data_IF_604722160274
#
_entry.id   IF_604722160274
#
_cell.length_a   1.000
_cell.length_b   1.000
_cell.length_c   1.000
_cell.angle_alpha   90.00
_cell.angle_beta   90.00
_cell.angle_gamma   90.00
#
_symmetry.space_group_name_H-M   'P 1'
#
loop_
_entity.id
_entity.type
_entity.pdbx_description
1 polymer ?
#
# COMPACT_ATOMS: atom_id res chain seq x y z
N UNK A 1 -26.60 56.77 -22.16
CA UNK A 1 -26.75 55.37 -21.38
C UNK A 1 -26.29 54.35 -22.09
N UNK A 2 -25.09 54.19 -21.65
CA UNK A 2 -24.52 52.88 -22.09
C UNK A 2 -23.91 52.09 -20.78
N UNK A 3 -25.07 50.96 -20.62
CA UNK A 3 -24.50 50.09 -19.34
C UNK A 3 -23.36 49.11 -19.76
N UNK A 4 -22.47 49.13 -19.53
CA UNK A 4 -21.30 48.06 -18.99
C UNK A 4 -21.68 47.15 -18.18
N UNK A 5 -21.60 45.61 -18.72
CA UNK A 5 -22.03 44.75 -18.35
C UNK A 5 -20.37 43.64 -17.65
N UNK A 6 -20.12 43.91 -16.45
CA UNK A 6 -19.39 43.32 -16.15
C UNK A 6 -19.53 41.42 -15.94
N UNK A 7 -18.89 40.52 -16.24
CA UNK A 7 -19.00 39.46 -16.49
C UNK A 7 -17.88 38.99 -15.02
N UNK A 8 -17.86 38.63 -14.06
CA UNK A 8 -17.43 37.99 -12.89
C UNK A 8 -17.14 36.71 -13.17
N UNK A 9 -15.64 35.92 -13.39
CA UNK A 9 -16.01 34.47 -13.65
C UNK A 9 -14.85 34.14 -12.03
N UNK A 10 -16.30 33.62 -11.67
CA UNK A 10 -15.78 32.82 -10.21
C UNK A 10 -15.05 31.20 -11.01
N UNK A 11 -13.81 31.39 -10.49
CA UNK A 11 -12.97 30.42 -10.73
C UNK A 11 -13.10 29.12 -9.64
N UNK A 12 -13.83 28.14 -10.02
CA UNK A 12 -14.46 27.02 -9.00
C UNK A 12 -13.08 26.06 -8.96
N UNK A 13 -12.03 26.20 -7.96
CA UNK A 13 -11.13 25.40 -7.49
C UNK A 13 -11.70 24.21 -7.42
N UNK A 14 -11.58 22.97 -8.06
CA UNK A 14 -11.62 21.57 -7.77
C UNK A 14 -10.58 21.42 -6.30
N UNK A 15 -11.12 21.28 -5.26
CA UNK A 15 -10.92 20.12 -3.90
C UNK A 15 -10.73 19.12 -4.46
N UNK A 16 -9.31 18.27 -4.68
CA UNK A 16 -9.56 17.21 -5.06
C UNK A 16 -9.82 16.27 -3.57
N UNK A 17 -11.04 16.39 -3.10
CA UNK A 17 -11.32 15.51 -2.03
C UNK A 17 -10.03 13.94 -1.67
N UNK A 18 -9.69 14.42 -0.89
CA UNK A 18 -8.71 13.20 -0.37
C UNK A 18 -9.76 12.24 0.33
N UNK A 19 -9.05 10.76 0.62
CA UNK A 19 -10.26 9.90 1.36
C UNK A 19 -9.97 9.93 2.62
N UNK A 20 -10.64 9.90 3.14
CA UNK A 20 -10.51 9.54 4.57
C UNK A 20 -9.14 9.09 5.65
N UNK A 21 -8.59 9.63 6.11
CA UNK A 21 -7.31 9.14 7.05
C UNK A 21 -7.80 7.85 7.65
N UNK A 22 -6.95 6.70 7.50
CA UNK A 22 -7.01 5.17 8.19
C UNK A 22 -5.95 4.75 8.85
N UNK A 23 -6.33 4.10 9.81
CA UNK A 23 -4.87 3.35 10.13
C UNK A 23 -5.61 1.56 9.98
N UNK A 24 -4.80 0.93 9.59
CA UNK A 24 -5.20 -0.57 9.01
C UNK A 24 -4.15 -1.39 9.35
N UNK A 25 -4.07 -3.17 9.99
CA UNK A 25 -3.92 -4.13 9.49
C UNK A 25 -4.44 -4.76 8.03
N UNK A 26 -2.88 -5.07 7.80
CA UNK A 26 -3.45 -6.07 6.24
C UNK A 26 -2.77 -7.47 6.71
N UNK A 27 -3.25 -8.00 6.10
CA UNK A 27 -2.78 -10.07 6.56
C UNK A 27 -2.60 -10.16 4.73
N UNK A 28 -1.52 -10.68 4.54
CA UNK A 28 -1.83 -11.91 3.70
C UNK A 28 -1.55 -12.88 3.61
N UNK A 29 -1.61 -13.44 2.81
CA UNK A 29 -1.90 -15.23 2.50
C UNK A 29 -1.48 -15.09 0.70
N UNK A 30 -0.78 -16.32 0.79
CA UNK A 30 -0.43 -16.84 -0.78
C UNK A 30 -0.13 -18.31 -0.46
N UNK A 31 -0.92 -18.92 -1.59
CA UNK A 31 -0.41 -20.87 -2.19
C UNK A 31 -0.15 -20.39 -3.76
N UNK A 32 0.94 -21.60 -3.50
CA UNK A 32 1.32 -22.05 -5.12
C UNK A 32 1.17 -23.46 -4.89
N UNK A 33 1.09 -24.35 -6.17
CA UNK A 33 1.11 -25.59 -6.23
C UNK A 33 2.11 -25.53 -7.55
N UNK A 34 3.52 -25.99 -7.45
CA UNK A 34 4.24 -25.98 -8.55
C UNK A 34 4.22 -26.97 -9.69
N UNK A 35 4.96 -27.42 -10.38
CA UNK A 35 4.89 -28.21 -11.68
C UNK A 35 5.05 -29.81 -11.21
N UNK A 36 6.05 -29.29 -10.16
CA UNK A 36 6.64 -30.73 -9.00
C UNK A 36 5.75 -31.75 -8.13
N UNK A 37 4.62 -30.79 -7.88
CA UNK A 37 3.58 -31.57 -7.06
C UNK A 37 3.81 -31.01 -5.68
N UNK A 38 4.68 -29.65 -5.54
CA UNK A 38 4.66 -29.14 -4.18
C UNK A 38 4.34 -27.63 -4.16
N UNK A 39 3.66 -27.58 -2.76
CA UNK A 39 2.67 -26.83 -2.12
C UNK A 39 3.37 -25.69 -1.34
N UNK A 40 3.40 -24.60 -1.84
CA UNK A 40 4.32 -23.65 -1.14
C UNK A 40 3.07 -22.58 -0.54
N UNK A 41 2.86 -22.13 0.77
CA UNK A 41 2.48 -21.48 1.00
C UNK A 41 3.47 -19.89 1.96
N UNK A 42 2.38 -19.11 2.18
CA UNK A 42 3.40 -17.79 2.83
C UNK A 42 2.47 -17.24 3.40
N UNK A 43 2.86 -16.75 4.54
CA UNK A 43 2.08 -15.36 5.49
C UNK A 43 2.79 -14.42 6.15
N UNK A 44 2.05 -13.14 6.10
CA UNK A 44 3.02 -11.87 6.87
C UNK A 44 1.86 -10.94 6.99
N UNK A 45 2.11 -9.92 7.62
CA UNK A 45 1.00 -8.88 7.98
C UNK A 45 1.93 -7.50 8.18
N UNK A 46 1.15 -6.70 7.68
CA UNK A 46 1.69 -4.95 7.76
C UNK A 46 0.73 -4.20 8.59
N UNK A 47 1.65 -3.24 8.94
CA UNK A 47 0.49 -2.36 8.99
C UNK A 47 0.89 -1.05 8.54
N UNK A 48 -0.16 0.12 8.18
CA UNK A 48 -0.52 0.64 7.25
C UNK A 48 -0.99 2.32 8.02
N UNK A 49 -0.61 3.50 8.01
CA UNK A 49 -1.34 4.69 8.27
C UNK A 49 -1.63 5.34 6.72
N UNK A 50 -2.55 5.54 6.31
CA UNK A 50 -2.57 6.77 5.29
C UNK A 50 -3.30 7.82 5.82
N UNK A 51 -2.62 8.64 5.59
CA UNK A 51 -2.81 10.37 5.50
C UNK A 51 -3.06 11.08 4.39
N UNK A 52 -3.84 11.87 4.27
CA UNK A 52 -3.47 12.91 2.87
C UNK A 52 -2.15 13.03 2.30
N UNK A 53 -1.75 12.36 1.43
CA UNK A 53 -0.38 12.81 0.78
C UNK A 53 0.84 11.52 1.04
N UNK A 54 0.20 10.97 2.21
CA UNK A 54 1.45 9.76 3.06
C UNK A 54 0.81 8.56 3.06
N UNK A 55 1.42 7.68 2.68
CA UNK A 55 1.19 6.20 2.96
C UNK A 55 2.07 5.77 3.57
N UNK A 56 2.16 5.17 5.12
CA UNK A 56 3.52 4.44 5.82
C UNK A 56 3.00 3.22 5.70
N UNK A 57 3.73 1.98 5.60
CA UNK A 57 3.58 0.51 5.65
C UNK A 57 4.66 0.35 5.85
N UNK A 58 4.55 -0.71 7.39
CA UNK A 58 5.36 -1.29 7.81
C UNK A 58 5.48 -2.92 8.50
N UNK A 59 6.23 -3.74 8.03
CA UNK A 59 6.09 -5.40 8.41
C UNK A 59 5.77 -5.40 9.72
N UNK A 60 5.28 -6.55 10.22
CA UNK A 60 5.20 -7.13 11.48
C UNK A 60 6.19 -7.92 11.86
N UNK A 61 6.96 -8.03 12.35
CA UNK A 61 7.80 -9.48 12.52
C UNK A 61 7.50 -9.72 14.18
N UNK A 62 7.38 -11.09 13.62
CA UNK A 62 7.78 -11.54 15.19
C UNK A 62 8.78 -11.33 16.36
N UNK A 63 8.90 -11.22 17.26
CA UNK A 63 9.43 -11.00 18.24
C UNK A 63 10.70 -11.25 17.76
N UNK A 64 10.97 -12.80 17.60
CA UNK A 64 12.71 -13.36 17.70
C UNK A 64 12.83 -13.31 16.03
N UNK A 65 12.39 -12.65 15.17
CA UNK A 65 12.68 -12.10 13.59
C UNK A 65 13.07 -10.82 14.16
N UNK A 66 12.79 -9.77 14.79
CA UNK A 66 13.31 -8.40 15.12
C UNK A 66 15.01 -8.78 15.89
N UNK A 67 15.25 -9.17 16.87
CA UNK A 67 16.20 -9.63 17.18
C UNK A 67 17.57 -9.95 16.49
N UNK A 68 17.09 -10.90 15.68
CA UNK A 68 18.18 -11.57 14.39
C UNK A 68 18.53 -10.41 13.57
N UNK A 69 17.94 -8.96 13.28
CA UNK A 69 18.53 -7.84 12.61
C UNK A 69 19.56 -7.01 13.50
N UNK A 70 19.92 -7.40 14.86
CA UNK A 70 20.59 -6.15 16.12
C UNK A 70 22.17 -6.58 15.70
N UNK A 71 22.01 -8.18 15.71
CA UNK A 71 23.28 -8.60 16.83
C UNK A 71 24.77 -9.31 15.98
N UNK A 72 24.55 -9.15 14.41
CA UNK A 72 25.65 -9.50 13.62
C UNK A 72 27.05 -8.39 13.90
N UNK A 73 28.00 -8.62 14.90
CA UNK A 73 29.28 -7.79 14.25
C UNK A 73 29.77 -8.01 13.17
N UNK A 74 29.68 -7.54 12.24
CA UNK A 74 30.76 -7.46 10.69
C UNK A 74 29.83 -7.92 9.97
N UNK A 75 28.54 -8.25 9.50
CA UNK A 75 27.68 -8.33 8.87
C UNK A 75 27.36 -6.47 7.98
N UNK A 76 28.35 -7.05 6.61
CA UNK A 76 27.74 -5.53 6.17
C UNK A 76 25.99 -5.63 6.43
N UNK A 77 25.51 -4.38 6.18
CA UNK A 77 24.05 -4.43 6.64
C UNK A 77 22.84 -3.78 5.43
N UNK A 78 22.87 -4.94 4.19
CA UNK A 78 22.15 -4.95 3.41
C UNK A 78 20.78 -4.41 3.51
N UNK A 79 20.64 -3.24 2.94
CA UNK A 79 19.43 -2.66 2.98
C UNK A 79 18.27 -3.41 2.43
N UNK A 80 17.29 -4.42 3.34
CA UNK A 80 16.38 -4.82 3.27
C UNK A 80 15.06 -3.77 2.98
N UNK A 81 14.24 -3.84 1.80
CA UNK A 81 13.23 -3.21 1.70
C UNK A 81 11.94 -4.08 2.44
N UNK A 82 12.19 -5.05 2.14
CA UNK A 82 11.01 -5.56 2.84
C UNK A 82 10.64 -5.94 4.25
N UNK A 83 11.69 -4.97 5.22
CA UNK A 83 11.32 -5.13 7.22
C UNK A 83 11.69 -3.55 7.15
N UNK A 84 11.93 -2.79 6.46
CA UNK A 84 12.12 -1.12 6.81
C UNK A 84 10.44 -0.58 6.20
N UNK A 85 10.42 0.12 7.10
CA UNK A 85 9.28 1.08 7.06
C UNK A 85 9.20 1.75 5.58
N UNK A 86 8.15 1.72 4.62
CA UNK A 86 7.94 2.08 3.52
C UNK A 86 7.74 3.52 3.79
N UNK A 87 7.66 4.08 3.04
CA UNK A 87 6.81 5.48 3.08
C UNK A 87 6.81 6.02 1.49
N UNK A 88 5.72 6.19 1.13
CA UNK A 88 4.96 6.48 -0.33
C UNK A 88 4.27 7.91 0.11
N UNK A 89 4.87 8.99 -1.13
CA UNK A 89 4.32 10.63 -0.49
C UNK A 89 3.95 10.79 -1.81
N UNK A 90 3.05 11.47 -2.15
CA UNK A 90 2.08 12.23 -3.12
C UNK A 90 2.52 13.38 -3.15
N UNK A 91 3.16 14.23 -4.04
CA UNK A 91 3.33 15.67 -3.52
C UNK A 91 3.01 16.25 -5.60
N UNK A 92 2.44 17.31 -5.29
CA UNK A 92 2.48 18.23 -6.30
C UNK A 92 2.23 17.09 -7.83
N UNK A 93 1.49 16.19 -7.74
CA UNK A 93 0.96 15.24 -8.83
C UNK A 93 2.45 14.23 -9.28
N UNK A 94 3.43 14.00 -8.09
CA UNK A 94 4.43 13.18 -8.17
C UNK A 94 4.29 12.36 -6.78
N UNK A 95 4.35 11.04 -7.33
CA UNK A 95 4.55 9.68 -6.47
C UNK A 95 6.27 9.74 -6.25
N UNK A 96 6.96 9.41 -4.79
CA UNK A 96 7.99 9.17 -4.64
C UNK A 96 7.59 7.67 -3.57
N UNK A 97 9.08 7.20 -3.16
CA UNK A 97 8.66 6.10 -2.71
C UNK A 97 9.94 6.44 -1.53
N UNK A 98 10.52 6.42 -0.42
CA UNK A 98 11.42 5.94 0.66
C UNK A 98 11.33 5.35 1.62
N UNK A 99 12.44 4.63 2.18
CA UNK A 99 12.82 3.31 3.25
C UNK A 99 13.17 4.10 4.03
N UNK A 100 12.76 3.77 5.64
CA UNK A 100 12.81 4.99 6.88
C UNK A 100 13.98 3.68 7.88
N UNK A 101 15.05 3.42 7.59
CA UNK A 101 15.53 2.58 8.74
C UNK A 101 15.77 3.41 10.56
N UNK A 102 15.13 2.84 11.02
CA UNK A 102 15.21 3.51 12.38
C UNK A 102 15.79 3.61 12.91
N UNK A 103 16.95 2.63 13.16
CA UNK A 103 17.75 1.99 13.62
C UNK A 103 19.25 2.65 13.13
N UNK A 104 19.35 2.88 11.99
CA UNK A 104 20.60 3.55 11.18
C UNK A 104 19.92 4.77 11.61
N UNK A 105 18.98 5.59 11.75
CA UNK A 105 18.65 6.57 11.01
C UNK A 105 18.75 7.38 9.81
N UNK A 106 18.56 6.31 8.96
CA UNK A 106 18.40 6.39 7.55
C UNK A 106 17.05 6.83 6.92
N UNK A 107 16.99 7.85 5.86
CA UNK A 107 16.40 7.87 5.29
C UNK A 107 16.52 7.25 3.81
N UNK A 108 16.30 6.47 3.03
CA UNK A 108 16.78 6.08 1.88
C UNK A 108 15.64 6.06 0.76
N UNK A 109 16.20 7.29 0.08
CA UNK A 109 15.83 7.47 -1.30
C UNK A 109 15.66 6.14 -2.58
N UNK A 110 14.69 6.00 -2.90
CA UNK A 110 14.40 5.37 -4.28
C UNK A 110 14.58 5.96 -5.30
N UNK A 111 14.79 6.16 -6.89
CA UNK A 111 14.89 6.53 -7.97
C UNK A 111 14.05 5.90 -8.51
N UNK A 112 12.99 6.44 -9.26
CA UNK A 112 11.95 6.10 -10.43
C UNK A 112 12.48 4.52 -10.92
N UNK A 113 13.86 4.91 -11.58
CA UNK A 113 14.56 3.79 -12.51
C UNK A 113 14.60 2.27 -11.36
N UNK A 114 14.38 2.44 -10.14
CA UNK A 114 14.83 1.26 -9.47
C UNK A 114 13.36 0.72 -8.46
N UNK A 115 12.71 1.46 -8.58
CA UNK A 115 10.97 0.92 -8.23
C UNK A 115 10.60 -0.62 -8.04
N UNK A 116 11.09 -1.24 -9.68
CA UNK A 116 10.87 -2.50 -9.84
C UNK A 116 12.07 -3.56 -8.85
N UNK A 117 12.94 -2.74 -8.46
CA UNK A 117 13.73 -3.55 -7.23
C UNK A 117 13.71 -3.50 -6.04
N UNK A 118 12.44 -2.88 -5.62
CA UNK A 118 11.76 -2.63 -4.21
C UNK A 118 10.33 -2.82 -4.19
N UNK A 119 9.85 -3.83 -5.05
CA UNK A 119 8.70 -4.15 -5.19
C UNK A 119 7.63 -2.65 -5.08
N UNK A 120 7.87 -1.65 -5.70
CA UNK A 120 6.89 -0.75 -6.10
C UNK A 120 6.49 -0.69 -7.53
N UNK A 121 5.54 -0.02 -7.66
CA UNK A 121 5.08 -0.12 -9.41
C UNK A 121 4.95 1.25 -9.33
N UNK A 122 5.06 2.49 -8.72
CA UNK A 122 5.37 4.02 -8.79
C UNK A 122 3.80 4.70 -8.37
N UNK A 123 3.31 3.62 -8.24
CA UNK A 123 0.92 4.23 -8.12
C UNK A 123 0.96 4.26 -7.01
N UNK A 124 0.03 5.51 -6.78
CA UNK A 124 -0.38 6.37 -5.70
C UNK A 124 -1.57 5.24 -5.63
N UNK A 125 -1.95 4.88 -6.87
CA UNK A 125 -3.94 4.50 -6.62
C UNK A 125 -3.13 2.99 -5.77
N UNK A 126 -2.59 2.50 -5.97
CA UNK A 126 -2.09 0.84 -5.26
C UNK A 126 -1.42 1.37 -4.01
N UNK A 127 -0.69 2.29 -3.77
CA UNK A 127 -0.59 2.88 -2.45
C UNK A 127 -1.99 3.03 -1.40
N UNK A 128 -2.37 3.96 -1.76
CA UNK A 128 -3.15 4.59 -1.13
C UNK A 128 -4.58 4.42 -1.10
N UNK A 129 -5.31 3.18 -1.94
CA UNK A 129 -6.33 3.25 -2.17
C UNK A 129 -6.14 1.20 -1.84
N UNK A 130 -4.61 0.92 -1.93
CA UNK A 130 -4.23 -0.75 -1.97
C UNK A 130 -4.72 -1.67 -2.81
N UNK A 131 -4.93 -1.26 -4.31
CA UNK A 131 -5.66 -1.30 -5.34
C UNK A 131 -5.79 -0.55 -6.65
N UNK A 132 -5.83 -0.53 -7.79
CA UNK A 132 -5.89 0.00 -8.62
C UNK A 132 -8.01 0.38 -8.70
N UNK A 133 -8.16 1.66 -8.40
CA UNK A 133 -9.42 2.23 -7.90
C UNK A 133 -10.02 2.44 -9.43
N UNK A 134 -9.51 2.48 -10.52
CA UNK A 134 -9.90 2.55 -11.87
C UNK A 134 -10.35 0.99 -12.26
N UNK A 135 -9.81 0.02 -12.41
CA UNK A 135 -9.93 -0.88 -12.23
C UNK A 135 -10.85 -1.74 -11.88
N UNK A 136 -10.68 -1.36 -10.36
CA UNK A 136 -11.70 -2.02 -9.74
C UNK A 136 -13.10 -1.31 -10.03
N UNK A 137 -13.61 -0.31 -10.52
CA UNK A 137 -14.65 0.33 -11.03
C UNK A 137 -15.08 -0.22 -12.26
N UNK A 138 -14.56 -0.93 -13.03
CA UNK A 138 -14.99 -1.83 -14.17
C UNK A 138 -15.21 -3.02 -13.80
N UNK A 139 -14.88 -3.54 -12.50
CA UNK A 139 -15.60 -4.64 -12.01
C UNK A 139 -16.58 -5.00 -11.97
N UNK A 140 -17.63 -5.95 -12.41
CA UNK A 140 -19.07 -6.12 -11.79
C UNK A 140 -18.88 -5.75 -10.44
N UNK A 141 -20.22 -5.62 -9.99
CA UNK A 141 -20.94 -5.77 -8.59
C UNK A 141 -21.38 -7.29 -8.57
N UNK A 142 -20.75 -8.33 -7.44
CA UNK A 142 -21.36 -9.67 -7.14
C UNK A 142 -22.70 -9.93 -6.69
N UNK A 143 -23.27 -10.67 -6.40
CA UNK A 143 -24.36 -10.64 -5.64
C UNK A 143 -23.93 -11.63 -4.33
N UNK A 144 -22.81 -11.79 -4.46
CA UNK A 144 -22.58 -11.80 -2.96
C UNK A 144 -22.82 -11.74 -1.90
N UNK A 145 -23.16 -11.49 -0.88
CA UNK A 145 -23.87 -10.85 0.24
C UNK A 145 -22.67 -10.48 1.07
N UNK A 146 -22.22 -9.47 1.63
CA UNK A 146 -21.40 -8.51 2.61
C UNK A 146 -21.86 -8.72 4.09
N UNK A 147 -20.93 -9.42 4.50
CA UNK A 147 -21.60 -9.22 6.43
C UNK A 147 -20.64 -7.67 6.76
N UNK A 148 -20.21 -6.42 5.96
CA UNK A 148 -19.72 -5.72 6.56
C UNK A 148 -20.61 -4.05 5.61
N UNK A 149 -21.31 -3.88 6.54
CA UNK A 149 -22.41 -2.47 6.13
C UNK A 149 -21.72 -1.56 5.21
N UNK A 150 -21.86 -1.54 4.01
CA UNK A 150 -21.46 0.01 3.25
C UNK A 150 -20.11 -0.70 2.37
N UNK A 151 -19.74 -2.30 2.94
CA UNK A 151 -19.12 -3.13 1.67
C UNK A 151 -19.93 -3.52 0.83
N UNK A 152 -19.12 -3.68 -0.46
CA UNK A 152 -19.94 -4.83 -1.51
C UNK A 152 -18.86 -5.55 -2.64
N UNK A 153 -19.35 -6.92 -2.67
CA UNK A 153 -18.59 -7.61 -3.11
C UNK A 153 -18.44 -7.28 -4.71
N UNK A 154 -16.97 -7.45 -5.62
CA UNK A 154 -16.98 -6.73 -7.01
C UNK A 154 -16.03 -7.87 -7.31
N UNK A 155 -16.37 -8.84 -8.35
CA UNK A 155 -16.05 -10.29 -9.13
C UNK A 155 -15.84 -9.63 -10.45
N UNK A 156 -14.94 -10.66 -11.11
CA UNK A 156 -14.67 -10.61 -11.97
C UNK A 156 -13.88 -12.28 -12.74
N UNK A 157 -14.06 -12.77 -13.42
CA UNK A 157 -13.35 -14.43 -13.90
C UNK A 157 -13.21 -13.84 -15.42
N UNK A 158 -11.55 -14.79 -15.58
CA UNK A 158 -11.19 -14.58 -16.90
C UNK A 158 -10.57 -15.85 -17.25
N UNK A 159 -10.70 -16.58 -18.17
CA UNK A 159 -9.24 -17.75 -18.68
C UNK A 159 -9.65 -18.43 -17.36
N UNK A 160 -10.19 -19.10 -16.47
CA UNK A 160 -9.82 -19.42 -15.43
C UNK A 160 -9.64 -18.75 -14.17
N UNK A 161 -9.24 -18.30 -14.02
CA UNK A 161 -8.95 -16.95 -13.47
C UNK A 161 -9.69 -16.01 -12.66
N UNK A 162 -9.63 -15.76 -11.21
CA UNK A 162 -10.70 -15.09 -10.75
C UNK A 162 -9.91 -13.91 -9.87
N UNK A 163 -10.71 -12.77 -9.76
CA UNK A 163 -10.19 -11.69 -8.83
C UNK A 163 -11.65 -11.29 -8.05
N UNK A 164 -11.52 -11.19 -6.94
CA UNK A 164 -12.86 -10.47 -5.97
C UNK A 164 -12.15 -9.84 -5.10
N UNK A 165 -13.31 -8.57 -4.55
CA UNK A 165 -12.59 -7.59 -4.12
C UNK A 165 -14.10 -7.08 -3.18
N UNK A 166 -13.87 -7.21 -2.18
CA UNK A 166 -14.64 -6.78 -1.00
C UNK A 166 -14.63 -5.38 -0.36
N UNK A 167 -15.22 -4.40 -1.45
CA UNK A 167 -14.67 -2.71 -1.69
C UNK A 167 -15.88 -2.45 -0.38
N UNK A 168 -14.97 -1.14 0.53
CA UNK A 168 -15.74 -0.49 1.42
C UNK A 168 -16.08 1.10 0.54
N UNK A 169 -17.14 1.69 -0.08
CA UNK A 169 -17.12 2.92 -0.33
C UNK A 169 -16.64 3.93 0.47
N UNK A 170 -17.10 3.91 1.79
CA UNK A 170 -17.34 5.00 2.15
C UNK A 170 -15.71 5.44 2.83
N UNK A 171 -14.93 4.29 3.10
CA UNK A 171 -13.60 4.10 3.56
C UNK A 171 -12.66 4.59 2.05
N UNK A 172 -13.13 3.73 1.19
CA UNK A 172 -12.29 3.73 -0.08
C UNK A 172 -11.28 2.84 0.11
N UNK A 173 -11.70 1.86 0.40
CA UNK A 173 -10.26 0.90 0.73
C UNK A 173 -11.34 -0.72 0.53
N UNK A 174 -10.18 -1.55 0.06
CA UNK A 174 -10.98 -3.12 0.21
C UNK A 174 -10.60 -3.64 1.34
N UNK A 175 -11.58 -4.58 1.93
CA UNK A 175 -11.18 -5.05 2.98
C UNK A 175 -11.39 -6.84 2.88
N UNK A 176 -11.16 -6.93 2.03
CA UNK A 176 -10.56 -8.65 1.02
C UNK A 176 -10.32 -8.21 -0.25
N UNK A 177 -9.27 -8.85 -0.62
CA UNK A 177 -8.91 -8.82 -1.88
C UNK A 177 -8.16 -10.36 -2.21
N UNK A 178 -9.43 -11.11 -3.41
CA UNK A 178 -8.85 -12.47 -3.46
C UNK A 178 -8.39 -12.95 -4.86
N UNK A 179 -7.43 -13.30 -4.95
CA UNK A 179 -6.99 -13.67 -6.53
C UNK A 179 -6.81 -15.04 -6.53
N UNK A 180 -6.82 -15.93 -8.22
CA UNK A 180 -6.10 -17.14 -7.98
C UNK A 180 -6.92 -17.87 -8.99
N UNK A 181 -6.77 -19.04 -9.42
CA UNK A 181 -7.65 -19.63 -10.51
C UNK A 181 -7.96 -20.71 -10.23
N UNK A 182 -9.27 -21.17 -10.44
CA UNK A 182 -10.66 -22.50 -10.28
C UNK A 182 -9.56 -23.55 -10.03
N UNK A 183 -8.81 -23.96 -10.25
CA UNK A 183 -8.23 -25.45 -10.22
C UNK A 183 -7.68 -25.28 -8.54
N UNK A 184 -7.52 -23.96 -8.31
CA UNK A 184 -6.77 -23.98 -6.76
C UNK A 184 -5.17 -24.18 -6.84
N UNK A 185 -4.80 -23.82 -7.86
CA UNK A 185 -3.27 -23.91 -8.56
C UNK A 185 -2.53 -23.13 -7.61
N UNK A 186 -2.83 -21.87 -7.63
CA UNK A 186 -2.14 -20.43 -6.97
C UNK A 186 -3.87 -19.77 -6.28
N UNK A 187 -3.38 -19.51 -4.99
CA UNK A 187 -4.35 -18.04 -4.23
C UNK A 187 -3.49 -17.41 -3.84
N UNK A 188 -3.91 -15.94 -3.37
CA UNK A 188 -3.70 -14.60 -2.83
C UNK A 188 -4.62 -14.43 -2.51
N UNK A 189 -4.70 -13.97 -0.88
CA UNK A 189 -5.78 -13.17 -0.49
C UNK A 189 -5.28 -12.09 0.66
N UNK A 190 -5.49 -11.13 0.43
CA UNK A 190 -5.22 -9.84 1.12
C UNK A 190 -6.58 -9.83 1.88
N UNK A 191 -6.81 -9.56 3.36
CA UNK A 191 -7.46 -9.08 4.48
C UNK A 191 -7.11 -7.79 4.98
N UNK A 192 -7.91 -6.75 5.10
CA UNK A 192 -7.75 -5.76 5.71
C UNK A 192 -8.65 -5.38 6.70
N UNK A 193 -8.18 -4.89 7.83
CA UNK A 193 -8.87 -4.47 8.97
C UNK A 193 -8.16 -2.92 9.35
N UNK A 194 -9.72 -2.69 9.56
CA UNK A 194 -9.09 -0.99 9.70
C UNK A 194 -9.25 -0.64 11.43
N UNK A 195 -8.26 -0.13 11.60
CA UNK A 195 -8.06 -0.14 13.15
C UNK A 195 -8.98 1.12 13.98
N UNK A 196 -9.17 0.77 15.43
CA UNK A 196 -9.94 2.07 15.87
C UNK A 196 -9.28 2.94 15.99
N UNK A 197 -9.63 4.09 15.65
CA UNK A 197 -8.82 5.34 15.71
C UNK A 197 -8.11 5.70 14.89
N UNK A 198 -7.36 6.98 14.99
CA UNK A 198 -5.98 7.60 14.48
C UNK A 198 -4.83 7.83 15.02
N UNK A 199 -3.74 7.23 14.88
CA UNK A 199 -2.86 7.86 15.41
C UNK A 199 -2.58 8.92 14.89
N UNK A 200 -1.82 9.51 16.18
CA UNK A 200 -1.77 10.89 15.92
C UNK A 200 -0.11 11.34 15.81
N UNK A 201 0.45 10.43 16.49
CA UNK A 201 2.11 10.07 16.51
C UNK A 201 2.62 9.82 15.24
N UNK A 202 2.69 10.52 14.15
CA UNK A 202 3.05 10.43 12.79
C UNK A 202 5.02 9.92 12.59
N UNK A 203 5.28 9.11 12.17
CA UNK A 203 6.80 8.39 12.18
C UNK A 203 7.67 9.39 10.95
N UNK A 204 6.28 9.69 10.37
CA UNK A 204 7.54 10.60 9.27
C UNK A 204 7.81 11.57 9.68
N UNK A 205 6.87 12.81 10.74
CA UNK A 205 6.90 13.90 11.32
C UNK A 205 8.44 13.63 12.05
N UNK A 206 9.33 12.65 12.48
CA UNK A 206 10.42 12.16 13.42
C UNK A 206 11.51 11.91 12.51
N UNK A 207 11.62 12.05 11.37
CA UNK A 207 12.87 11.90 10.43
C UNK A 207 13.60 13.17 10.49
N UNK A 208 13.70 14.53 11.36
CA UNK A 208 14.55 15.12 11.79
C UNK A 208 16.36 14.47 12.25
N UNK A 209 17.01 15.14 11.47
CA UNK A 209 18.27 14.46 11.95
C UNK A 209 18.54 12.92 11.68
N UNK A 210 17.83 12.23 10.29
CA UNK A 210 18.24 10.71 10.03
C UNK A 210 19.13 11.44 8.55
N UNK A 211 20.10 10.93 8.24
CA UNK A 211 21.30 11.01 7.16
C UNK A 211 20.12 10.67 5.80
N UNK A 212 20.20 11.26 4.84
CA UNK A 212 19.55 10.81 3.60
C UNK A 212 20.58 10.38 2.68
N UNK A 213 20.00 9.13 2.26
CA UNK A 213 20.65 8.42 1.27
C UNK A 213 19.87 7.59 0.15
N UNK A 214 21.04 7.47 -0.54
CA UNK A 214 19.87 6.69 -2.44
C UNK A 214 20.80 4.86 -1.78
N UNK A 215 19.39 4.91 -3.23
CA UNK A 215 19.39 3.35 -3.32
C UNK A 215 20.83 2.61 -3.76
N UNK A 216 21.04 3.92 -4.50
CA UNK A 216 22.57 3.44 -4.68
C UNK A 216 23.40 3.08 -4.05
N UNK A 217 23.97 3.66 -2.77
CA UNK A 217 24.42 3.52 -1.85
C UNK A 217 24.86 2.33 -0.76
N UNK A 218 23.99 1.34 -1.75
CA UNK A 218 23.85 -0.37 -1.03
C UNK A 218 24.03 -1.35 -2.10
N UNK A 219 24.29 -0.82 -3.29
CA UNK A 219 24.75 -1.73 -4.37
C UNK A 219 26.16 -2.21 -4.60
N UNK A 220 26.76 -1.65 -3.43
CA UNK A 220 28.13 -2.20 -3.57
C UNK A 220 28.40 -3.49 -3.66
#
# INVERSE_FOLDING_TARGET
>A
MKNLFLFAATLSVAVCASATDLDLKIAYYSKVITPEGVTREARYEDTMLRRAGHVWTMRVLPAHAAEHHDDQPGAHKHFNHVVLARHVVQEGGKTRIEFIDAHDKDVVAIPPSEYGNVSFDGSWDHAYYLLDSKRLKTMPLSSRPSAVAGARWREREDKGLFERVLWDDQRQIPLAIESGDKAGTFVNRVDITVQPGLTRDLPWQKLKGYSQKEFADFLD
#
